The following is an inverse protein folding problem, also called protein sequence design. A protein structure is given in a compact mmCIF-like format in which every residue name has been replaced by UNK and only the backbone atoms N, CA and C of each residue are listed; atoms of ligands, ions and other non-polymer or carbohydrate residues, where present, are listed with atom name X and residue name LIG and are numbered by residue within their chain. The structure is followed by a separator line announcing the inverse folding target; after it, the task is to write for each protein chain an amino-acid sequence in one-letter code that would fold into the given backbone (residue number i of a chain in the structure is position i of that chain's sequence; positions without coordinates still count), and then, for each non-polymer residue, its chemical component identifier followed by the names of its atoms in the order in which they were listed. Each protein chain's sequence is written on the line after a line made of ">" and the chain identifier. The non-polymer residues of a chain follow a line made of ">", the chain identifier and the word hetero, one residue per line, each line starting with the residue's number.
data_IF_683070196803
#
_entry.id   IF_683070196803
#
_cell.length_a   1.000
_cell.length_b   1.000
_cell.length_c   1.000
_cell.angle_alpha   90.00
_cell.angle_beta   90.00
_cell.angle_gamma   90.00
#
_symmetry.space_group_name_H-M   'P 1'
#
loop_
_entity.id
_entity.type
_entity.pdbx_description
1 polymer ?
#
# COMPACT_ATOMS: atom_id res chain seq x y z
N UNK A 1 -13.05 -19.50 -9.26
CA UNK A 1 -14.55 -18.65 -8.64
C UNK A 1 -15.68 -18.45 -9.26
N UNK A 2 -16.46 -19.95 -10.13
CA UNK A 2 -17.06 -20.20 -11.10
C UNK A 2 -18.77 -19.38 -11.53
N UNK A 3 -18.91 -19.50 -10.43
CA UNK A 3 -20.60 -18.85 -10.42
C UNK A 3 -20.98 -17.16 -10.12
N UNK A 4 -20.05 -16.43 -10.18
CA UNK A 4 -20.09 -14.89 -9.63
C UNK A 4 -19.98 -14.01 -10.99
N UNK A 5 -21.36 -13.41 -11.16
CA UNK A 5 -21.56 -12.79 -13.21
C UNK A 5 -21.88 -11.24 -12.30
N UNK A 6 -21.53 -10.39 -13.55
CA UNK A 6 -22.00 -9.07 -13.57
C UNK A 6 -23.42 -9.14 -14.07
N UNK A 7 -24.43 -8.73 -12.89
CA UNK A 7 -26.00 -8.93 -13.58
C UNK A 7 -26.15 -7.59 -14.48
N UNK A 8 -27.46 -7.93 -14.46
CA UNK A 8 -28.22 -6.70 -15.45
C UNK A 8 -28.38 -5.02 -15.02
N UNK A 9 -27.97 -5.14 -13.54
CA UNK A 9 -28.01 -3.68 -13.16
C UNK A 9 -26.07 -3.89 -13.03
N UNK A 10 -25.47 -4.42 -13.46
CA UNK A 10 -23.63 -4.21 -13.15
C UNK A 10 -23.28 -4.03 -12.28
N UNK A 11 -24.24 -4.91 -11.19
CA UNK A 11 -23.77 -5.87 -9.59
C UNK A 11 -23.28 -7.34 -9.75
N UNK A 12 -22.16 -7.34 -8.88
CA UNK A 12 -21.89 -8.56 -8.73
C UNK A 12 -22.92 -9.51 -8.22
N UNK A 13 -23.42 -10.29 -8.63
CA UNK A 13 -24.17 -11.34 -7.86
C UNK A 13 -23.93 -12.88 -8.73
N UNK A 14 -24.66 -14.03 -7.82
CA UNK A 14 -24.60 -15.10 -7.85
C UNK A 14 -25.43 -15.79 -8.95
N UNK A 15 -24.77 -16.54 -9.79
CA UNK A 15 -25.69 -16.72 -10.75
C UNK A 15 -26.65 -17.93 -10.59
N UNK A 16 -26.29 -18.91 -9.18
CA UNK A 16 -27.36 -19.68 -8.78
C UNK A 16 -27.30 -19.71 -7.47
N UNK A 17 -28.22 -20.10 -6.75
CA UNK A 17 -28.47 -20.65 -5.45
C UNK A 17 -26.97 -21.29 -4.53
N UNK A 18 -26.44 -20.64 -4.14
CA UNK A 18 -24.85 -21.38 -3.30
C UNK A 18 -25.24 -22.50 -1.84
N UNK A 19 -25.37 -23.39 -2.06
CA UNK A 19 -25.27 -24.18 -0.85
C UNK A 19 -24.68 -23.33 0.41
N UNK A 20 -25.21 -23.70 1.58
CA UNK A 20 -24.31 -22.59 2.90
C UNK A 20 -23.16 -23.72 3.42
N UNK A 21 -22.97 -24.72 2.91
CA UNK A 21 -21.78 -25.24 3.13
C UNK A 21 -20.65 -25.14 2.10
N UNK A 22 -20.87 -24.99 0.65
CA UNK A 22 -19.97 -23.93 -0.38
C UNK A 22 -19.97 -22.65 0.32
N UNK A 23 -20.75 -21.96 0.66
CA UNK A 23 -20.78 -20.62 1.40
C UNK A 23 -19.67 -20.55 2.48
N UNK A 24 -20.07 -21.48 3.52
CA UNK A 24 -19.21 -21.05 4.71
C UNK A 24 -17.84 -21.58 4.72
N UNK A 25 -17.50 -22.26 3.54
CA UNK A 25 -15.99 -22.86 2.94
C UNK A 25 -15.40 -21.88 2.12
N UNK A 26 -16.64 -20.61 1.42
CA UNK A 26 -15.86 -19.87 0.27
C UNK A 26 -15.38 -18.97 1.63
N UNK A 27 -16.27 -18.39 2.63
CA UNK A 27 -16.10 -17.77 3.39
C UNK A 27 -14.56 -17.95 4.33
N UNK A 28 -14.66 -19.02 4.86
CA UNK A 28 -13.28 -18.84 5.77
C UNK A 28 -12.14 -19.19 4.34
N UNK A 29 -12.11 -19.81 2.77
CA UNK A 29 -10.77 -19.19 2.34
C UNK A 29 -10.80 -17.70 2.32
N UNK A 30 -11.86 -17.40 1.87
CA UNK A 30 -11.65 -15.71 1.92
C UNK A 30 -10.54 -14.81 2.97
N UNK A 31 -11.19 -15.15 4.18
CA UNK A 31 -10.39 -14.76 5.65
C UNK A 31 -9.30 -15.16 5.53
N UNK A 32 -8.21 -16.45 4.55
CA UNK A 32 -7.50 -17.22 4.93
C UNK A 32 -6.43 -16.16 3.41
N UNK A 33 -7.51 -16.14 2.67
CA UNK A 33 -6.55 -15.37 1.91
C UNK A 33 -6.37 -13.83 2.01
N UNK A 34 -7.02 -13.03 2.74
CA UNK A 34 -6.83 -12.06 3.37
C UNK A 34 -6.15 -11.19 4.34
N UNK A 35 -5.59 -13.20 4.65
CA UNK A 35 -4.34 -12.64 6.38
C UNK A 35 -3.30 -13.34 5.96
N UNK A 36 -3.56 -13.72 4.73
CA UNK A 36 -1.93 -14.26 4.37
C UNK A 36 -0.76 -13.22 4.05
N UNK A 37 0.75 -13.27 4.88
CA UNK A 37 1.46 -12.81 4.79
C UNK A 37 2.27 -12.30 3.71
N UNK A 38 1.95 -12.58 2.39
CA UNK A 38 2.00 -11.88 1.05
C UNK A 38 1.40 -10.91 1.09
N UNK A 39 0.28 -10.03 1.79
CA UNK A 39 -0.33 -8.97 1.79
C UNK A 39 0.78 -7.63 2.20
N UNK A 40 1.00 -8.49 3.58
CA UNK A 40 1.51 -7.56 4.43
C UNK A 40 3.36 -7.18 3.87
N UNK A 41 3.73 -7.77 2.96
CA UNK A 41 4.93 -7.51 1.44
C UNK A 41 4.74 -6.15 1.19
N UNK A 42 5.59 -5.10 1.16
CA UNK A 42 5.70 -3.61 0.72
C UNK A 42 5.94 -3.86 -0.88
N UNK A 43 6.16 -4.33 -1.33
CA UNK A 43 6.98 -4.60 -2.81
C UNK A 43 5.38 -5.01 -3.76
N UNK A 44 4.35 -5.80 -2.84
CA UNK A 44 3.37 -5.82 -3.01
C UNK A 44 2.01 -4.60 -3.44
N UNK A 45 2.94 -3.92 -2.58
CA UNK A 45 2.26 -2.58 -3.32
C UNK A 45 2.07 -2.07 -4.35
N UNK A 46 3.78 -2.25 -5.07
CA UNK A 46 4.00 -1.70 -6.21
C UNK A 46 3.43 -2.37 -7.26
N UNK A 47 3.22 -3.74 -7.23
CA UNK A 47 2.97 -5.20 -7.64
C UNK A 47 1.47 -4.39 -8.30
N UNK A 48 0.97 -4.42 -7.08
CA UNK A 48 -0.54 -3.80 -7.45
C UNK A 48 -1.06 -2.60 -7.72
N UNK A 49 -0.29 -1.45 -7.07
CA UNK A 49 -0.61 -0.15 -7.85
C UNK A 49 -0.61 0.37 -8.86
N UNK A 50 1.15 -0.35 -9.51
CA UNK A 50 1.01 0.05 -10.54
C UNK A 50 0.93 -1.13 -11.92
N UNK A 51 0.48 -2.03 -11.39
CA UNK A 51 -0.08 -2.85 -12.42
C UNK A 51 -1.27 -2.72 -13.47
N UNK A 52 -1.27 -2.58 -14.81
CA UNK A 52 -1.94 -2.17 -15.92
C UNK A 52 -2.88 -3.02 -15.85
N UNK A 53 -2.92 -4.33 -15.57
CA UNK A 53 -4.08 -5.31 -15.16
C UNK A 53 -3.90 -5.80 -14.27
N UNK A 54 -4.76 -6.38 -13.11
CA UNK A 54 -4.62 -7.18 -11.87
C UNK A 54 -5.61 -8.39 -11.84
N UNK A 55 -5.05 -9.71 -11.56
CA UNK A 55 -5.72 -10.76 -10.88
C UNK A 55 -4.92 -11.39 -9.98
N UNK A 56 -6.03 -11.78 -8.90
CA UNK A 56 -4.90 -12.45 -7.65
C UNK A 56 -4.76 -13.59 -7.98
N UNK A 57 -3.67 -14.04 -7.56
CA UNK A 57 -3.52 -16.22 -7.95
C UNK A 57 -3.10 -16.46 -6.76
N UNK A 58 -3.99 -17.53 -6.58
CA UNK A 58 -4.01 -18.31 -5.45
C UNK A 58 -3.82 -19.74 -5.33
N UNK A 59 -2.67 -20.57 -6.11
CA UNK A 59 -2.42 -21.58 -6.71
C UNK A 59 -2.45 -22.12 -7.97
N UNK A 60 -3.76 -22.17 -8.33
CA UNK A 60 -4.14 -22.59 -9.82
C UNK A 60 -5.08 -21.68 -10.02
N UNK A 61 -5.40 -21.31 -9.06
CA UNK A 61 -6.90 -20.05 -9.40
C UNK A 61 -6.46 -18.57 -9.24
N UNK A 62 -7.47 -18.17 -10.42
CA UNK A 62 -7.45 -16.59 -10.13
C UNK A 62 -8.56 -16.07 -9.58
N UNK A 63 -8.77 -14.78 -9.48
CA UNK A 63 -9.83 -13.57 -9.43
C UNK A 63 -9.85 -12.15 -9.32
N UNK A 64 -10.69 -11.96 -10.03
CA UNK A 64 -10.27 -10.34 -10.00
C UNK A 64 -10.73 -9.31 -8.83
N UNK A 65 -9.77 -8.45 -8.18
CA UNK A 65 -9.87 -8.07 -7.17
C UNK A 65 -11.32 -7.23 -6.73
N UNK A 66 -12.21 -6.70 -7.73
CA UNK A 66 -13.04 -6.00 -7.42
C UNK A 66 -14.11 -7.66 -6.66
N UNK A 67 -14.17 -9.19 -6.89
CA UNK A 67 -14.73 -9.66 -6.47
C UNK A 67 -14.78 -9.94 -5.30
N UNK A 68 -13.54 -10.28 -5.02
CA UNK A 68 -12.77 -9.96 -3.49
C UNK A 68 -13.33 -8.82 -2.48
N UNK A 69 -13.52 -7.94 -3.09
CA UNK A 69 -14.45 -6.47 -2.27
C UNK A 69 -15.70 -6.69 -1.94
N UNK A 70 -16.38 -6.94 -2.69
CA UNK A 70 -17.78 -7.31 -3.10
C UNK A 70 -17.59 -8.30 -2.18
N UNK A 71 -16.97 -9.74 -2.03
CA UNK A 71 -17.30 -10.53 -1.09
C UNK A 71 -17.45 -10.39 0.27
N UNK A 72 -16.36 -9.76 0.70
CA UNK A 72 -16.22 -8.86 1.85
C UNK A 72 -17.29 -7.99 2.05
N UNK A 73 -17.45 -6.95 1.44
CA UNK A 73 -18.48 -6.21 2.01
C UNK A 73 -20.13 -6.39 1.42
N UNK A 74 -20.20 -7.24 0.74
CA UNK A 74 -22.03 -7.55 0.63
C UNK A 74 -22.42 -8.52 0.53
N UNK A 75 -21.51 -9.33 0.45
CA UNK A 75 -22.15 -11.36 0.68
C UNK A 75 -21.87 -11.59 2.00
N UNK A 76 -20.37 -11.71 2.63
CA UNK A 76 -20.22 -11.79 4.10
C UNK A 76 -19.88 -10.95 4.81
N UNK A 77 -20.14 -9.81 4.54
CA UNK A 77 -20.20 -8.56 5.40
C UNK A 77 -19.08 -8.53 6.43
N UNK A 78 -17.89 -9.31 6.38
CA UNK A 78 -17.02 -9.59 6.49
C UNK A 78 -15.73 -8.24 7.63
N UNK A 79 -16.38 -7.44 8.02
CA UNK A 79 -15.93 -6.07 8.43
C UNK A 79 -14.69 -6.09 9.09
N UNK A 80 -14.31 -7.14 9.91
CA UNK A 80 -12.79 -7.53 10.68
C UNK A 80 -11.99 -7.61 9.59
N UNK A 81 -12.30 -8.45 8.08
CA UNK A 81 -10.91 -8.32 6.97
C UNK A 81 -10.94 -6.69 6.25
N UNK A 82 -11.52 -5.88 6.86
CA UNK A 82 -11.37 -4.15 6.16
C UNK A 82 -10.18 -3.65 6.77
N UNK A 83 -9.99 -4.24 7.74
CA UNK A 83 -8.56 -3.50 8.63
C UNK A 83 -7.22 -4.41 7.93
N UNK A 84 -7.35 -5.37 7.28
CA UNK A 84 -6.48 -6.32 6.82
C UNK A 84 -5.29 -5.26 5.67
N UNK A 85 -4.12 -6.01 5.52
CA UNK A 85 -3.56 -5.27 4.50
C UNK A 85 -3.73 -5.36 3.27
N UNK A 86 -4.59 -7.07 2.78
CA UNK A 86 -5.37 -7.47 1.74
C UNK A 86 -6.41 -6.43 1.24
N UNK A 87 -7.10 -6.17 2.10
CA UNK A 87 -8.62 -5.39 1.40
C UNK A 87 -7.96 -3.75 1.49
N UNK A 88 -6.70 -3.20 2.23
CA UNK A 88 -6.53 -2.04 2.57
C UNK A 88 -6.00 -1.56 1.25
N UNK A 89 -5.05 -2.42 0.56
CA UNK A 89 -4.35 -2.31 -0.63
C UNK A 89 -5.26 -2.52 -1.77
N UNK A 90 -6.59 -3.39 -2.15
CA UNK A 90 -7.68 -3.62 -2.76
C UNK A 90 -8.15 -2.55 -3.18
N UNK A 91 -8.30 -1.99 -2.09
CA UNK A 91 -9.57 -0.42 -2.01
C UNK A 91 -8.34 0.79 -2.55
N UNK A 92 -7.36 0.47 -2.22
CA UNK A 92 -6.15 1.74 -3.09
C UNK A 92 -6.13 1.98 -4.52
N UNK A 93 -6.49 1.15 -5.38
CA UNK A 93 -6.30 0.91 -6.92
C UNK A 93 -7.51 1.91 -7.34
N UNK A 94 -8.91 1.58 -7.24
CA UNK A 94 -10.45 2.48 -7.82
C UNK A 94 -10.30 4.07 -7.46
N UNK A 95 -9.34 4.35 -6.29
CA UNK A 95 -8.94 5.67 -6.28
C UNK A 95 -7.65 6.32 -6.68
N UNK A 96 -6.50 5.97 -7.24
CA UNK A 96 -5.52 6.09 -7.68
C UNK A 96 -5.68 5.53 -9.39
N UNK A 97 -6.45 5.39 -10.15
CA UNK A 97 -6.28 4.96 -11.81
C UNK A 97 -6.59 6.16 -12.42
N UNK A 98 -6.49 7.03 -12.24
CA UNK A 98 -6.66 8.43 -12.87
C UNK A 98 -5.75 9.44 -12.59
N UNK A 99 -4.75 9.23 -11.17
CA UNK A 99 -3.75 10.16 -11.15
C UNK A 99 -2.75 9.71 -10.07
N UNK A 100 -2.36 8.23 -10.57
CA UNK A 100 -1.30 7.71 -9.76
C UNK A 100 0.36 8.25 -9.71
N UNK A 101 0.11 9.30 -10.20
CA UNK A 101 1.26 10.61 -10.22
C UNK A 101 1.26 11.89 -9.00
N UNK A 102 0.18 11.40 -8.51
CA UNK A 102 -0.04 12.80 -7.45
C UNK A 102 -0.12 12.54 -6.07
N UNK A 103 0.47 12.02 -5.52
CA UNK A 103 0.79 11.56 -3.49
C UNK A 103 1.69 11.97 -3.60
N UNK A 104 2.27 12.29 -2.47
CA UNK A 104 3.73 12.56 -2.15
C UNK A 104 4.33 11.11 -1.48
N UNK A 105 5.67 10.93 -1.39
CA UNK A 105 6.03 9.58 0.03
C UNK A 105 5.34 9.63 1.34
N UNK A 106 5.76 10.81 1.81
CA UNK A 106 4.70 10.81 2.72
C UNK A 106 3.74 10.77 3.14
N UNK A 107 2.74 10.77 2.37
CA UNK A 107 1.30 10.26 2.41
C UNK A 107 1.53 8.54 1.80
N UNK A 108 1.76 7.79 0.73
CA UNK A 108 1.91 6.76 0.77
C UNK A 108 3.13 6.10 2.41
N UNK A 109 3.54 6.78 2.93
CA UNK A 109 4.23 6.11 4.46
C UNK A 109 3.13 6.32 5.23
N UNK A 110 2.64 6.93 5.83
CA UNK A 110 1.03 6.94 6.24
C UNK A 110 0.06 5.93 5.72
N UNK A 111 -0.24 5.64 4.73
CA UNK A 111 -0.86 4.43 3.81
C UNK A 111 -0.17 3.08 4.27
N UNK A 112 1.21 2.97 4.02
CA UNK A 112 1.51 1.58 3.62
C UNK A 112 2.88 1.37 4.41
N UNK A 113 3.42 2.37 4.74
CA UNK A 113 4.90 2.36 5.22
C UNK A 113 4.94 1.36 6.67
N UNK A 114 4.60 2.17 7.63
CA UNK A 114 4.51 1.96 9.05
C UNK A 114 4.35 0.20 9.18
N UNK A 115 3.44 0.10 8.44
CA UNK A 115 2.26 -1.53 8.67
C UNK A 115 3.04 -2.50 8.11
N UNK A 116 3.54 -2.33 6.96
CA UNK A 116 3.67 -2.91 5.64
C UNK A 116 5.23 -4.02 6.35
N UNK A 117 5.81 -5.22 6.51
CA UNK A 117 6.32 -5.92 6.55
C UNK A 117 7.81 -5.72 5.91
N UNK A 118 8.79 -5.18 6.26
CA UNK A 118 10.15 -5.41 4.94
C UNK A 118 11.27 -6.50 5.79
N UNK A 119 11.99 -6.72 4.70
CA UNK A 119 13.05 -7.21 5.15
C UNK A 119 14.18 -6.04 5.16
N UNK A 120 14.19 -5.42 4.34
CA UNK A 120 15.63 -4.11 4.57
C UNK A 120 14.79 -2.99 5.09
N UNK A 121 14.74 -2.26 6.29
CA UNK A 121 14.17 -0.96 6.28
C UNK A 121 14.26 0.10 5.60
N UNK A 122 14.98 -0.05 4.49
CA UNK A 122 15.11 1.31 3.57
C UNK A 122 13.82 0.74 2.37
N UNK A 123 13.73 -0.26 2.30
CA UNK A 123 12.38 -0.62 1.09
C UNK A 123 11.19 0.19 1.63
N UNK A 124 10.89 0.59 3.01
CA UNK A 124 10.09 1.47 3.38
C UNK A 124 9.79 2.87 2.37
N UNK A 125 10.98 3.53 2.20
CA UNK A 125 10.83 4.74 0.94
C UNK A 125 11.25 3.79 -0.28
N UNK A 126 12.03 2.90 -0.63
CA UNK A 126 12.63 2.85 -1.97
C UNK A 126 11.68 1.83 -2.70
N UNK A 127 10.68 0.84 -1.92
CA UNK A 127 9.68 0.25 -2.49
C UNK A 127 8.47 1.46 -2.41
N UNK A 128 8.76 2.46 -2.62
CA UNK A 128 7.37 3.69 -2.82
C UNK A 128 7.83 4.99 -3.40
N UNK A 129 9.30 4.67 -3.70
CA UNK A 129 10.02 6.03 -4.85
C UNK A 129 9.13 6.12 -6.31
N UNK A 130 8.46 4.85 -6.69
CA UNK A 130 7.39 4.34 -8.00
C UNK A 130 6.26 4.90 -7.97
N UNK A 131 5.77 5.05 -6.82
CA UNK A 131 4.16 4.92 -6.66
C UNK A 131 4.26 6.96 -6.41
N UNK A 132 5.21 7.93 -6.43
CA UNK A 132 4.95 8.94 -5.74
C UNK A 132 4.88 10.22 -6.72
N UNK A 133 4.65 11.45 -7.00
CA UNK A 133 4.39 12.72 -7.91
C UNK A 133 5.76 12.65 -7.97
N UNK A 134 5.10 12.88 -9.96
CA UNK A 134 6.60 13.43 -10.54
C UNK A 134 7.20 14.32 -10.54
N UNK A 135 6.84 15.25 -9.55
CA UNK A 135 7.77 16.86 -9.27
C UNK A 135 8.32 16.63 -7.91
N UNK A 136 7.85 16.19 -6.69
CA UNK A 136 8.55 15.61 -5.98
C UNK A 136 9.68 14.43 -5.97
N UNK A 137 9.45 13.59 -6.90
CA UNK A 137 10.69 12.73 -7.65
C UNK A 137 11.78 13.01 -7.94
N UNK A 138 11.38 14.32 -8.94
CA UNK A 138 12.59 14.72 -9.61
C UNK A 138 13.01 15.24 -8.31
N UNK A 139 13.06 15.94 -7.22
CA UNK A 139 13.08 16.79 -6.64
C UNK A 139 13.58 15.72 -5.23
N UNK A 140 13.27 15.27 -5.22
CA UNK A 140 14.26 13.87 -4.14
C UNK A 140 15.36 13.67 -5.11
N UNK A 141 15.07 13.20 -6.23
CA UNK A 141 16.38 12.93 -6.75
C UNK A 141 17.52 11.46 -6.24
N UNK A 142 16.31 10.64 -5.28
CA UNK A 142 16.77 9.29 -4.67
C UNK A 142 16.68 8.57 -5.14
N UNK A 143 17.64 7.30 -5.87
CA UNK A 143 17.21 5.83 -5.82
C UNK A 143 17.52 5.09 -5.19
N UNK A 144 17.38 3.86 -5.27
CA UNK A 144 17.92 2.86 -4.35
C UNK A 144 19.34 2.36 -4.67
N UNK A 145 20.02 2.45 -3.06
CA UNK A 145 21.12 2.25 -2.73
C UNK A 145 21.26 1.61 -1.65
N UNK A 146 21.60 0.14 -1.46
CA UNK A 146 21.18 -0.14 -0.08
C UNK A 146 23.07 -0.28 0.31
N UNK A 147 24.03 0.03 -0.13
CA UNK A 147 25.37 0.59 0.10
C UNK A 147 25.17 1.63 1.76
N UNK A 148 23.58 2.44 1.50
CA UNK A 148 23.25 3.60 2.35
C UNK A 148 23.08 2.92 3.96
N UNK A 149 23.52 3.59 5.08
CA UNK A 149 23.12 3.13 6.12
C UNK A 149 21.76 3.48 6.37
N UNK A 150 20.61 3.27 7.26
CA UNK A 150 19.34 4.02 6.97
C UNK A 150 19.23 5.56 7.80
N UNK A 151 19.73 6.03 8.29
CA UNK A 151 20.63 7.29 8.79
C UNK A 151 21.09 8.23 7.88
N UNK A 152 22.23 7.36 6.89
CA UNK A 152 22.51 8.31 5.25
C UNK A 152 21.23 8.74 4.56
N UNK A 153 20.63 7.45 4.31
CA UNK A 153 19.24 7.25 3.42
C UNK A 153 18.45 8.74 4.34
N UNK A 154 18.21 8.79 5.48
CA UNK A 154 17.43 9.65 6.54
C UNK A 154 17.94 10.96 6.00
N UNK A 155 18.88 11.50 6.13
CA UNK A 155 19.55 12.87 5.90
C UNK A 155 19.89 13.16 4.46
N UNK A 156 19.89 12.33 3.74
CA UNK A 156 19.90 12.52 2.40
C UNK A 156 18.31 13.25 2.09
N UNK A 157 17.66 12.00 2.15
CA UNK A 157 15.62 13.09 2.18
C UNK A 157 15.85 14.15 2.76
N UNK A 158 15.91 14.17 4.01
CA UNK A 158 15.94 15.71 4.45
C UNK A 158 16.52 16.90 3.88
N UNK A 159 17.74 16.77 3.57
CA UNK A 159 18.46 18.06 2.58
C UNK A 159 17.85 17.89 1.53
N UNK A 160 16.82 16.75 0.65
CA UNK A 160 16.62 16.83 -0.51
C UNK A 160 15.06 17.28 0.07
N UNK A 161 14.01 17.44 0.59
CA UNK A 161 13.05 17.87 1.45
C UNK A 161 13.16 19.09 1.07
N UNK A 162 13.63 19.85 2.03
CA UNK A 162 14.34 20.92 2.84
C UNK A 162 14.58 22.02 1.15
N UNK A 163 15.07 21.55 0.14
CA UNK A 163 16.11 21.91 -0.93
C UNK A 163 14.56 22.00 -2.08
N UNK A 164 13.81 21.18 -1.52
CA UNK A 164 12.55 20.89 -2.56
C UNK A 164 11.80 22.71 -2.49
N UNK A 165 11.65 23.12 -1.67
CA UNK A 165 10.99 23.70 -1.60
C UNK A 165 9.58 23.60 -1.56
N UNK A 166 8.70 22.43 -1.70
CA UNK A 166 7.69 21.84 -1.82
C UNK A 166 6.46 22.36 -0.69
N UNK A 167 7.04 22.16 0.34
CA UNK A 167 6.67 22.17 1.98
C UNK A 167 6.61 23.43 2.65
N UNK A 168 6.21 23.33 3.50
CA UNK A 168 6.25 24.59 4.69
C UNK A 168 6.53 24.08 5.98
N UNK A 169 7.62 25.28 6.73
CA UNK A 169 8.23 24.29 7.92
C UNK A 169 7.32 23.55 8.48
N UNK A 170 5.86 23.44 8.80
CA UNK A 170 5.37 23.00 9.91
C UNK A 170 4.95 21.18 8.79
N UNK A 171 4.83 21.18 7.87
CA UNK A 171 4.74 19.99 6.56
C UNK A 171 5.92 19.29 6.93
N UNK A 172 7.61 20.32 6.84
CA UNK A 172 8.11 19.31 6.60
C UNK A 172 8.53 19.03 8.19
N UNK A 173 8.23 19.40 9.24
CA UNK A 173 8.60 18.42 10.36
C UNK A 173 7.83 17.44 11.09
N UNK A 174 6.73 17.45 10.16
CA UNK A 174 5.42 15.78 10.19
C UNK A 174 6.25 14.96 9.09
N UNK A 175 6.57 15.47 8.15
CA UNK A 175 7.30 14.41 7.00
C UNK A 175 8.23 13.87 7.63
N UNK A 176 9.37 14.96 8.18
CA UNK A 176 10.72 14.30 8.59
C UNK A 176 10.67 13.37 9.94
N UNK A 177 9.71 13.16 10.91
CA UNK A 177 9.41 12.35 11.83
C UNK A 177 8.51 10.93 11.23
N UNK A 178 7.73 11.52 10.03
CA UNK A 178 7.51 10.16 9.30
C UNK A 178 8.65 9.04 8.67
N UNK A 179 9.45 9.80 7.72
CA UNK A 179 10.82 9.35 7.48
C UNK A 179 11.23 8.56 8.65
N UNK A 180 11.64 9.39 9.90
CA UNK A 180 12.54 9.04 10.35
C UNK A 180 11.71 7.68 11.47
N UNK A 181 10.42 7.41 11.79
CA UNK A 181 9.90 6.11 12.23
C UNK A 181 9.48 5.42 11.04
N UNK A 182 9.54 5.39 9.30
CA UNK A 182 9.89 4.41 8.77
C UNK A 182 10.96 4.00 8.24
N UNK A 183 12.26 4.66 8.49
CA UNK A 183 13.42 3.83 8.69
C UNK A 183 13.93 3.87 9.76
N UNK A 184 12.85 3.28 10.83
CA UNK A 184 13.23 2.65 12.02
C UNK A 184 14.25 3.37 12.81
N UNK A 185 14.61 4.65 12.87
CA UNK A 185 15.23 5.40 13.43
C UNK A 185 14.84 5.91 14.46
N UNK A 186 15.78 6.03 15.76
CA UNK A 186 15.30 6.37 17.40
C UNK A 186 15.76 8.03 17.16
N UNK A 187 14.96 8.70 18.08
CA UNK A 187 14.87 9.93 18.53
C UNK A 187 16.04 10.37 19.50
N UNK A 188 16.87 11.00 18.21
CA UNK A 188 18.22 11.29 18.70
C UNK A 188 18.41 12.99 18.57
N UNK A 189 19.31 13.85 19.89
CA UNK A 189 19.17 14.84 19.73
C UNK A 189 19.89 15.21 18.25
N UNK A 190 20.49 15.08 17.47
CA UNK A 190 21.18 15.32 16.26
C UNK A 190 19.90 15.40 15.29
N UNK A 191 18.58 15.13 15.33
CA UNK A 191 18.17 14.97 14.33
C UNK A 191 16.96 16.50 14.08
N UNK A 192 16.98 17.01 16.07
CA UNK A 192 16.55 18.22 15.90
C UNK A 192 17.78 19.45 15.21
N UNK A 193 18.11 19.20 15.00
CA UNK A 193 19.54 19.87 14.82
C UNK A 193 19.46 20.59 13.28
N UNK A 194 18.89 19.75 12.45
CA UNK A 194 18.87 19.93 11.11
C UNK A 194 17.72 21.06 10.34
N UNK A 195 16.91 22.08 11.96
CA UNK A 195 15.74 22.26 10.98
C UNK A 195 15.84 23.72 12.01
N UNK A 196 17.02 23.42 12.98
CA UNK A 196 17.53 25.10 13.57
C UNK A 196 18.49 25.82 13.04
#
# INVERSE_FOLDING_TARGET
>A
MYGLEVDEYHKLAWKEDIDSFEKERMQLGLECLCRFEYWERLWVVQEYLLAKDVKIWCGADSVDPEKIKWLVYVEFKERHLAESCAIQLLQGRKVRNVHAEQLSLKRHLDDFGIRMKCADVRDRVYGLLALINKEERKKLGIRPDYSLSPEKLYLQLCIALQRSRLYSPDELEDYVETLRLALGLTSDAATRALFA
#
